data_IF_920804219281
#
_entry.id   IF_920804219281
#
_cell.length_a   1.000
_cell.length_b   1.000
_cell.length_c   1.000
_cell.angle_alpha   90.00
_cell.angle_beta   90.00
_cell.angle_gamma   90.00
#
_symmetry.space_group_name_H-M   'P 1'
#
loop_
_entity.id
_entity.type
_entity.pdbx_description
1 polymer ?
#
# COMPACT_ATOMS: atom_id res chain seq x y z
N UNK A 1 5.10 16.24 12.06
CA UNK A 1 6.17 16.16 10.84
C UNK A 1 5.47 15.07 9.72
N UNK A 2 5.52 15.95 8.56
CA UNK A 2 4.36 15.73 7.82
C UNK A 2 5.06 14.37 6.87
N UNK A 3 5.94 13.62 7.30
CA UNK A 3 6.24 12.46 6.82
C UNK A 3 5.67 11.49 6.43
N UNK A 4 4.47 11.12 7.75
CA UNK A 4 3.27 10.10 6.98
C UNK A 4 2.58 10.45 5.87
N UNK A 5 2.04 11.90 5.79
CA UNK A 5 1.23 12.51 4.63
C UNK A 5 2.32 12.51 3.77
N UNK A 6 3.12 12.60 3.42
CA UNK A 6 4.38 12.52 2.10
C UNK A 6 4.56 11.07 1.86
N UNK A 7 4.50 9.88 2.71
CA UNK A 7 4.62 8.66 2.53
C UNK A 7 3.45 7.83 1.71
N UNK A 8 2.45 8.14 1.64
CA UNK A 8 1.10 8.26 1.91
C UNK A 8 0.67 8.36 0.50
N UNK A 9 1.23 9.85 -0.09
CA UNK A 9 1.21 10.21 -1.11
C UNK A 9 1.85 9.38 -2.20
N UNK A 10 3.12 9.53 -2.00
CA UNK A 10 4.18 8.48 -2.59
C UNK A 10 3.44 7.41 -3.44
N UNK A 11 2.79 6.61 -1.87
CA UNK A 11 1.78 5.31 -2.47
C UNK A 11 0.89 5.13 -2.69
N UNK A 12 0.47 6.55 -3.09
CA UNK A 12 -1.25 6.79 -3.82
C UNK A 12 -2.11 6.63 -3.18
N UNK A 13 -1.72 6.35 -1.62
CA UNK A 13 -3.05 6.22 -0.92
C UNK A 13 -3.50 7.54 -0.27
N UNK A 14 -2.77 8.72 -0.93
CA UNK A 14 -3.58 10.24 -0.33
C UNK A 14 -3.12 11.11 -1.66
N UNK A 15 -4.02 11.72 -2.53
CA UNK A 15 -4.01 12.73 -3.27
C UNK A 15 -2.71 13.63 -2.70
N UNK A 16 -1.98 14.41 -3.97
CA UNK A 16 -1.10 16.00 -3.85
C UNK A 16 -1.68 16.25 -5.26
N UNK A 17 -1.52 17.91 -4.81
CA UNK A 17 -1.30 19.10 -6.31
C UNK A 17 -0.80 19.06 -7.43
N UNK A 18 0.33 18.91 -6.54
CA UNK A 18 1.85 19.03 -7.99
C UNK A 18 2.93 17.91 -7.72
N UNK A 19 3.61 17.83 -9.04
CA UNK A 19 4.89 17.22 -8.89
C UNK A 19 4.83 15.26 -9.27
N UNK A 20 5.72 14.69 -9.37
CA UNK A 20 5.52 13.25 -10.24
C UNK A 20 6.51 12.64 -8.63
N UNK A 21 5.97 11.08 -8.77
CA UNK A 21 6.58 10.37 -8.43
C UNK A 21 7.50 9.14 -9.47
N UNK A 22 8.84 9.02 -8.98
CA UNK A 22 9.21 8.10 -10.59
C UNK A 22 10.10 6.99 -9.58
N UNK A 23 9.87 6.09 -10.13
CA UNK A 23 10.39 4.89 -9.17
C UNK A 23 11.52 3.80 -10.21
N UNK A 24 12.43 3.77 -9.96
CA UNK A 24 13.66 3.09 -10.96
C UNK A 24 13.50 3.54 -12.27
N UNK A 25 13.15 4.80 -12.43
CA UNK A 25 12.60 5.59 -13.85
C UNK A 25 11.58 5.57 -14.72
N UNK A 26 10.68 4.85 -13.84
CA UNK A 26 9.40 4.87 -14.07
C UNK A 26 8.36 5.59 -13.53
N UNK A 27 7.69 6.58 -13.96
CA UNK A 27 6.49 7.32 -13.51
C UNK A 27 5.72 6.41 -13.08
N UNK A 28 4.98 6.89 -11.65
CA UNK A 28 3.89 6.60 -10.88
C UNK A 28 2.58 7.47 -11.34
N UNK A 29 1.56 6.36 -11.54
CA UNK A 29 0.56 6.93 -11.59
C UNK A 29 -0.10 7.56 -10.05
N UNK A 30 -0.36 8.90 -10.06
CA UNK A 30 -1.05 9.71 -8.89
C UNK A 30 -1.99 8.93 -8.65
N UNK A 31 -2.31 9.07 -6.98
CA UNK A 31 -3.24 8.19 -6.64
C UNK A 31 -3.53 6.83 -7.07
N UNK A 32 -2.93 6.22 -7.12
CA UNK A 32 -3.25 4.69 -7.73
C UNK A 32 -1.95 3.68 -7.15
N UNK A 33 -2.39 3.30 -5.59
CA UNK A 33 -1.93 2.67 -4.75
C UNK A 33 -1.37 1.11 -5.56
N UNK A 34 -2.25 0.00 -6.99
CA UNK A 34 -1.82 -1.22 -7.43
C UNK A 34 -0.46 -0.25 -8.21
N UNK A 35 -0.68 0.70 -8.71
CA UNK A 35 0.40 1.40 -9.68
C UNK A 35 1.82 1.52 -8.61
N UNK A 36 2.08 1.72 -7.25
CA UNK A 36 2.83 1.69 -6.38
C UNK A 36 2.74 0.50 -6.42
N UNK A 37 2.22 -0.59 -6.01
CA UNK A 37 2.42 -2.17 -5.27
C UNK A 37 3.17 -2.67 -6.78
N UNK A 38 3.08 -2.80 -7.72
CA UNK A 38 3.39 -3.13 -9.29
C UNK A 38 5.10 -2.90 -9.47
N UNK A 39 4.49 -1.37 -8.94
CA UNK A 39 6.18 -1.31 -9.01
C UNK A 39 7.60 -1.93 -8.36
N UNK A 40 6.50 -2.46 -6.97
CA UNK A 40 7.30 -3.21 -5.89
C UNK A 40 7.26 -2.44 -4.46
N UNK A 41 6.52 -0.95 -4.55
CA UNK A 41 6.70 -0.90 -3.18
C UNK A 41 6.04 -1.18 -2.22
N UNK A 42 5.93 -1.29 -0.74
CA UNK A 42 5.30 -1.47 0.29
C UNK A 42 5.20 -0.27 1.30
N UNK A 43 3.74 0.12 1.87
CA UNK A 43 3.47 1.11 2.85
C UNK A 43 3.75 0.05 3.98
N UNK A 44 4.59 0.77 5.01
CA UNK A 44 4.40 -0.12 6.15
C UNK A 44 3.71 1.89 7.35
N UNK A 45 2.33 1.20 7.55
CA UNK A 45 1.92 2.93 8.38
C UNK A 45 2.77 2.53 10.04
N UNK A 46 2.43 4.19 10.48
CA UNK A 46 3.49 3.95 11.60
C UNK A 46 2.39 3.57 12.81
N UNK A 47 1.74 3.62 12.79
CA UNK A 47 0.82 2.50 13.56
C UNK A 47 0.00 1.26 13.18
N UNK A 48 1.31 0.50 13.08
CA UNK A 48 1.03 -0.99 12.68
C UNK A 48 -0.54 -1.82 13.25
N UNK A 49 -0.70 -1.18 14.44
CA UNK A 49 -1.55 -1.95 15.19
C UNK A 49 -3.07 -1.58 14.88
N UNK A 50 -2.81 -0.14 14.72
CA UNK A 50 -4.12 0.31 14.21
C UNK A 50 -5.18 0.26 12.84
N UNK A 51 -3.98 0.33 12.00
CA UNK A 51 -3.92 0.41 10.77
C UNK A 51 -3.18 -0.87 9.52
N UNK A 52 -2.57 -1.75 9.74
CA UNK A 52 -2.19 -3.02 9.29
C UNK A 52 -2.11 -4.20 9.74
N UNK A 53 -3.11 -4.55 10.39
CA UNK A 53 -3.82 -5.74 10.92
C UNK A 53 -5.14 -5.24 11.62
N UNK A 54 -5.67 -7.08 11.42
CA UNK A 54 -6.78 -7.48 11.74
C UNK A 54 -6.46 -7.98 13.70
N UNK A 55 -6.50 -7.20 14.18
CA UNK A 55 -6.05 -7.55 15.95
C UNK A 55 -6.76 -8.64 16.33
N UNK A 56 -8.01 -9.15 15.64
CA UNK A 56 -8.60 -10.31 16.39
C UNK A 56 -8.35 -11.39 15.73
N UNK A 57 -7.59 -11.39 14.27
CA UNK A 57 -7.31 -12.55 13.34
C UNK A 57 -5.90 -12.82 13.80
N UNK A 58 -5.41 -14.29 13.79
CA UNK A 58 -4.22 -14.82 14.01
C UNK A 58 -3.20 -14.65 12.40
N UNK A 59 -1.66 -14.11 13.48
CA UNK A 59 -0.77 -14.22 12.35
C UNK A 59 -1.14 -14.67 10.99
N UNK A 60 -1.54 -16.08 10.54
CA UNK A 60 -1.52 -17.07 9.60
C UNK A 60 -2.96 -16.09 8.90
N UNK A 61 -3.91 -15.81 9.37
CA UNK A 61 -5.29 -15.22 8.74
C UNK A 61 -4.44 -13.69 8.28
N UNK A 62 -4.08 -13.12 9.24
CA UNK A 62 -3.11 -11.85 9.09
C UNK A 62 -2.30 -12.16 7.29
N UNK A 63 -1.43 -12.92 7.61
CA UNK A 63 -0.60 -13.29 6.57
C UNK A 63 -1.48 -14.01 5.25
N UNK A 64 -2.71 -14.54 5.13
CA UNK A 64 -3.95 -14.67 4.30
C UNK A 64 -4.12 -13.39 3.47
N UNK A 65 -4.75 -12.73 4.39
CA UNK A 65 -5.84 -11.41 3.60
C UNK A 65 -4.64 -10.45 2.37
N UNK A 66 -3.09 -10.72 2.93
CA UNK A 66 -2.07 -10.09 1.62
C UNK A 66 -1.79 -10.97 0.42
N UNK A 67 -2.39 -12.38 0.96
CA UNK A 67 -2.12 -12.99 -0.47
C UNK A 67 -3.31 -13.58 -1.38
N UNK A 68 -4.29 -13.13 -0.42
CA UNK A 68 -6.01 -13.30 -1.38
C UNK A 68 -6.14 -12.86 -2.33
N UNK A 69 -5.85 -12.13 -2.58
CA UNK A 69 -5.98 -11.78 -4.08
C UNK A 69 -5.10 -12.28 -5.22
N UNK A 70 -4.15 -13.29 -4.92
CA UNK A 70 -3.06 -14.08 -5.26
C UNK A 70 -3.24 -15.32 -5.84
N UNK A 71 -3.81 -15.64 -4.71
CA UNK A 71 -4.33 -17.00 -4.09
C UNK A 71 -5.75 -17.35 -4.73
N UNK A 72 -6.86 -16.66 -4.69
CA UNK A 72 -8.34 -16.58 -4.88
C UNK A 72 -8.73 -16.45 -6.73
N UNK A 73 -9.14 -17.03 -7.07
CA UNK A 73 -9.98 -16.61 -8.41
C UNK A 73 -11.07 -17.08 -8.37
N UNK A 74 -11.73 -15.76 -8.55
CA UNK A 74 -13.25 -15.66 -8.47
C UNK A 74 -13.71 -15.99 -7.17
N UNK A 75 -12.94 -15.40 -5.81
CA UNK A 75 -13.93 -15.66 -4.68
C UNK A 75 -13.93 -16.82 -3.84
N UNK A 76 -13.55 -18.09 -4.78
CA UNK A 76 -13.10 -19.27 -4.23
C UNK A 76 -11.80 -19.63 -4.38
#
# INVERSE_FOLDING_TARGET
AGRTEVARAVFGADPYDAGTVDVRGERLARHDVPAAMSAGIGLVPEDRKGQGLVLDASVQENLGLVTLRSATRSGL
#
